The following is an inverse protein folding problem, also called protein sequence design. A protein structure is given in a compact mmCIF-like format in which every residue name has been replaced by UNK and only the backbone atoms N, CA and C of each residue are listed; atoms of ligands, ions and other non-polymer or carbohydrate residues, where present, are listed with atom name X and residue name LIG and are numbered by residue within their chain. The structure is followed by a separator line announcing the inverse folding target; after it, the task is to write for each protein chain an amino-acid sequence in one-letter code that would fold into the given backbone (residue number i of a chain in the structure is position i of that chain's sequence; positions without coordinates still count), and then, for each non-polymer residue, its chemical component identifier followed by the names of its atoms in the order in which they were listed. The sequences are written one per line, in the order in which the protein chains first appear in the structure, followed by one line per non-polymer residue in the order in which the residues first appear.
data_IF_816620897722
#
_entry.id   IF_816620897722
#
_cell.length_a   1.000
_cell.length_b   1.000
_cell.length_c   1.000
_cell.angle_alpha   90.00
_cell.angle_beta   90.00
_cell.angle_gamma   90.00
#
_symmetry.space_group_name_H-M   'P 1'
#
loop_
_entity.id
_entity.type
_entity.pdbx_description
1 polymer ?
#
# COMPACT_ATOMS: atom_id res chain seq x y z
N UNK A 1 38.77 -7.22 -21.66
CA UNK A 1 37.43 -8.08 -22.07
C UNK A 1 36.63 -7.22 -22.42
N UNK A 2 36.58 -7.23 -23.61
CA UNK A 2 35.55 -6.63 -24.42
C UNK A 2 33.70 -6.76 -24.24
N UNK A 3 33.75 -5.41 -23.86
CA UNK A 3 31.86 -5.79 -23.32
C UNK A 3 31.45 -5.58 -24.73
N UNK A 4 31.05 -6.77 -25.16
CA UNK A 4 29.62 -6.99 -25.79
C UNK A 4 28.73 -6.28 -25.69
N UNK A 5 28.53 -5.00 -26.40
CA UNK A 5 26.75 -4.16 -26.55
C UNK A 5 25.78 -5.21 -27.51
N UNK A 6 24.99 -5.85 -27.13
CA UNK A 6 24.10 -6.33 -27.83
C UNK A 6 22.70 -5.22 -28.24
N UNK A 7 23.44 -4.59 -29.33
CA UNK A 7 22.17 -3.69 -30.08
C UNK A 7 20.68 -3.85 -30.34
N UNK A 8 19.54 -3.67 -29.70
CA UNK A 8 18.49 -3.95 -30.52
C UNK A 8 17.80 -3.99 -31.87
N UNK A 9 18.55 -3.37 -32.41
CA UNK A 9 18.43 -3.58 -34.27
C UNK A 9 18.85 -5.12 -34.65
N UNK A 10 17.71 -6.00 -34.71
CA UNK A 10 18.61 -7.22 -34.97
C UNK A 10 18.11 -8.59 -34.22
N UNK A 11 17.32 -8.23 -33.32
CA UNK A 11 16.38 -9.13 -32.30
C UNK A 11 15.10 -9.30 -32.48
N UNK A 12 14.97 -10.02 -33.68
CA UNK A 12 13.94 -10.49 -34.17
C UNK A 12 13.18 -12.18 -33.10
N UNK A 13 14.02 -12.56 -32.30
CA UNK A 13 13.35 -13.73 -31.41
C UNK A 13 14.11 -13.34 -30.15
N UNK A 14 13.15 -13.71 -29.15
CA UNK A 14 13.10 -13.67 -28.12
C UNK A 14 14.89 -13.90 -27.14
N UNK A 15 15.34 -13.43 -27.01
CA UNK A 15 16.72 -13.84 -26.06
C UNK A 15 16.69 -14.83 -24.81
N UNK A 16 16.84 -15.90 -24.55
CA UNK A 16 16.70 -17.12 -23.24
C UNK A 16 18.04 -16.55 -23.08
N UNK A 17 18.01 -16.14 -21.70
CA UNK A 17 19.09 -16.05 -20.65
C UNK A 17 18.90 -17.07 -19.62
N UNK A 18 20.27 -17.84 -19.32
CA UNK A 18 20.19 -18.85 -18.18
C UNK A 18 21.32 -18.56 -17.31
N UNK A 19 19.98 -18.01 -15.81
CA UNK A 19 20.93 -17.68 -14.71
C UNK A 19 21.15 -16.13 -15.03
N UNK A 20 20.67 -14.84 -15.88
CA UNK A 20 21.43 -13.27 -16.06
C UNK A 20 21.18 -13.02 -14.60
N UNK A 21 22.72 -12.51 -14.16
CA UNK A 21 22.51 -11.28 -13.46
C UNK A 21 22.17 -10.09 -13.89
N UNK A 22 21.24 -9.42 -13.88
CA UNK A 22 20.71 -7.91 -13.89
C UNK A 22 21.15 -7.55 -12.84
N UNK A 23 21.92 -6.49 -13.00
CA UNK A 23 23.31 -5.14 -12.10
C UNK A 23 22.27 -3.79 -12.72
N UNK A 24 21.06 -3.33 -11.65
CA UNK A 24 20.31 -2.43 -12.01
C UNK A 24 19.20 -3.02 -12.90
N UNK A 25 18.23 -3.40 -13.04
CA UNK A 25 17.18 -3.64 -13.68
C UNK A 25 16.25 -2.90 -13.85
N UNK A 26 15.93 -2.22 -14.92
CA UNK A 26 14.98 -1.11 -14.86
C UNK A 26 13.66 -1.58 -15.69
N UNK A 27 12.78 -2.26 -13.90
CA UNK A 27 11.61 -2.90 -14.52
C UNK A 27 10.42 -2.02 -14.23
N UNK A 28 9.79 -1.43 -14.98
CA UNK A 28 8.51 -0.46 -15.04
C UNK A 28 7.09 -1.57 -14.68
N UNK A 29 6.14 -0.98 -14.72
CA UNK A 29 4.58 -1.99 -14.85
C UNK A 29 4.65 -2.46 -16.14
N UNK A 30 4.98 -2.16 -17.19
CA UNK A 30 4.80 -2.68 -18.08
C UNK A 30 5.41 -4.07 -18.36
N UNK A 31 6.68 -3.66 -17.45
CA UNK A 31 7.80 -5.08 -17.60
C UNK A 31 7.45 -6.37 -16.65
N UNK A 32 6.47 -5.90 -15.89
CA UNK A 32 5.73 -6.96 -15.16
C UNK A 32 4.81 -7.99 -15.49
N UNK A 33 5.07 -9.01 -16.01
CA UNK A 33 4.28 -9.66 -17.02
C UNK A 33 3.39 -10.48 -16.39
N UNK A 34 1.80 -9.87 -16.67
CA UNK A 34 0.55 -10.80 -16.54
C UNK A 34 0.59 -11.77 -17.30
N UNK A 35 1.14 -13.03 -16.73
CA UNK A 35 1.25 -14.40 -17.02
C UNK A 35 0.11 -15.32 -17.28
N UNK A 36 -0.31 -15.57 -18.48
CA UNK A 36 -1.10 -16.30 -18.58
C UNK A 36 -1.18 -17.84 -17.83
N UNK A 37 -2.17 -18.03 -17.25
CA UNK A 37 -2.37 -19.23 -16.66
C UNK A 37 -1.33 -19.64 -15.11
N UNK A 38 -1.04 -18.43 -15.27
CA UNK A 38 -0.15 -17.89 -13.29
C UNK A 38 -1.21 -16.95 -12.62
N UNK A 39 -1.31 -16.76 -11.75
CA UNK A 39 -1.58 -15.78 -11.24
C UNK A 39 -0.89 -14.45 -10.98
N UNK A 40 -1.36 -13.48 -11.60
CA UNK A 40 -0.24 -12.14 -11.73
C UNK A 40 0.12 -12.02 -10.50
N UNK A 41 1.20 -10.74 -10.96
CA UNK A 41 1.90 -10.23 -9.67
C UNK A 41 1.06 -8.98 -9.40
N UNK A 42 0.38 -8.70 -8.24
CA UNK A 42 -0.15 -7.79 -7.67
C UNK A 42 0.80 -7.16 -6.86
N UNK A 43 1.28 -5.84 -7.01
CA UNK A 43 2.11 -5.16 -6.28
C UNK A 43 1.57 -3.63 -5.54
N UNK A 44 1.71 -3.32 -4.29
CA UNK A 44 1.41 -2.17 -3.77
C UNK A 44 1.93 -1.01 -4.49
N UNK A 45 0.86 -0.27 -4.62
CA UNK A 45 1.02 1.55 -5.29
C UNK A 45 1.39 2.22 -4.30
N UNK A 46 0.66 1.84 -3.06
CA UNK A 46 0.98 3.27 -1.83
C UNK A 46 0.74 2.18 -0.75
N UNK A 47 1.96 2.40 0.73
CA UNK A 47 2.12 1.86 1.85
C UNK A 47 2.27 2.31 2.85
N UNK A 48 1.64 2.35 4.14
CA UNK A 48 1.88 3.27 5.36
C UNK A 48 1.90 2.56 7.01
N UNK A 49 2.59 2.60 7.33
CA UNK A 49 2.88 2.32 9.10
C UNK A 49 2.95 3.74 9.75
N UNK A 50 1.78 3.68 10.02
CA UNK A 50 1.84 5.16 11.11
C UNK A 50 1.10 4.83 12.88
N UNK A 51 1.64 6.09 13.66
CA UNK A 51 0.81 6.02 15.25
C UNK A 51 -0.08 7.27 14.40
N UNK A 52 -1.48 6.49 14.84
CA UNK A 52 -2.77 7.43 15.03
C UNK A 52 -2.99 7.98 16.57
N UNK A 53 -2.52 7.79 17.41
CA UNK A 53 -2.50 8.12 19.04
C UNK A 53 -1.96 9.92 18.94
N UNK A 54 -2.64 10.91 19.59
CA UNK A 54 -1.75 11.91 20.08
C UNK A 54 -1.55 12.84 18.61
N UNK A 55 -0.21 12.79 18.36
CA UNK A 55 0.18 13.75 17.45
C UNK A 55 0.64 12.56 16.03
N UNK A 56 -0.08 12.18 15.26
CA UNK A 56 -0.19 11.28 14.17
C UNK A 56 1.47 11.28 13.53
N UNK A 57 2.03 10.08 13.33
CA UNK A 57 3.66 9.91 12.83
C UNK A 57 3.64 9.05 11.97
N UNK A 58 4.22 8.94 10.89
CA UNK A 58 4.43 8.42 9.80
C UNK A 58 5.73 7.47 10.49
N UNK A 59 5.83 6.11 10.41
CA UNK A 59 7.39 5.66 10.98
C UNK A 59 7.79 5.16 10.06
N UNK A 60 6.93 4.21 9.09
CA UNK A 60 7.34 3.89 7.06
C UNK A 60 6.49 3.99 6.30
N UNK A 61 6.54 4.55 4.86
CA UNK A 61 5.74 4.48 4.35
C UNK A 61 6.30 4.50 2.73
N UNK A 62 5.46 3.93 1.48
CA UNK A 62 6.00 4.01 -0.03
C UNK A 62 5.06 4.90 -0.84
N UNK A 63 4.85 5.46 -1.09
CA UNK A 63 4.57 6.94 -2.17
C UNK A 63 3.27 6.98 -1.29
N UNK A 64 3.85 7.75 0.21
CA UNK A 64 2.75 8.28 1.07
C UNK A 64 3.48 9.51 2.27
N UNK A 65 2.83 10.91 1.39
CA UNK A 65 3.90 11.98 1.76
C UNK A 65 3.54 12.51 3.16
N UNK A 66 2.02 12.14 3.79
CA UNK A 66 1.85 12.31 5.03
C UNK A 66 0.45 11.54 5.33
N UNK A 67 0.13 11.81 6.55
CA UNK A 67 -1.38 11.47 7.15
C UNK A 67 -1.93 12.88 7.87
N UNK A 68 -2.88 12.74 7.28
CA UNK A 68 -3.69 13.92 8.27
C UNK A 68 -5.11 13.50 9.09
N UNK A 69 -5.34 13.98 10.61
CA UNK A 69 -5.91 13.88 11.33
C UNK A 69 -7.12 14.22 11.04
N UNK A 70 -8.06 13.26 10.55
CA UNK A 70 -9.43 13.95 10.22
C UNK A 70 -10.55 13.99 11.51
N UNK A 71 -10.00 13.44 12.91
CA UNK A 71 -10.85 13.14 13.92
C UNK A 71 -10.66 11.65 14.83
N UNK A 72 -11.53 11.19 16.02
CA UNK A 72 -10.84 10.33 16.21
C UNK A 72 -11.11 8.90 15.60
N UNK A 73 -10.49 7.96 15.40
CA UNK A 73 -10.43 7.11 14.24
C UNK A 73 -10.22 7.53 13.11
N UNK A 74 -10.25 8.90 12.22
CA UNK A 74 -10.50 9.12 10.87
C UNK A 74 -8.97 9.84 10.33
N UNK A 75 -8.40 9.09 9.43
CA UNK A 75 -7.62 9.73 8.67
C UNK A 75 -7.34 9.73 7.33
N UNK A 76 -7.13 10.83 6.43
CA UNK A 76 -6.57 10.88 5.23
C UNK A 76 -5.34 10.86 4.85
N UNK A 77 -5.05 9.28 4.31
CA UNK A 77 -3.65 9.42 3.69
C UNK A 77 -3.28 10.10 2.27
N UNK A 78 -2.21 10.64 2.21
CA UNK A 78 -2.00 11.61 1.20
C UNK A 78 -0.84 11.00 0.17
N UNK A 79 -0.92 11.20 -1.20
CA UNK A 79 -0.45 10.49 -2.07
C UNK A 79 1.02 11.14 -2.13
N UNK A 80 1.80 10.84 -2.64
CA UNK A 80 3.53 11.47 -2.81
C UNK A 80 3.07 11.65 -4.53
N UNK A 81 2.64 10.41 -5.50
CA UNK A 81 2.30 10.25 -6.39
C UNK A 81 0.93 10.08 -6.75
N UNK A 82 0.25 10.95 -7.33
CA UNK A 82 -1.34 10.39 -7.68
C UNK A 82 -1.03 9.04 -8.22
N UNK A 83 -2.48 7.99 -7.78
CA UNK A 83 -2.88 6.90 -8.58
C UNK A 83 -3.62 7.57 -10.30
N UNK A 84 -3.63 6.21 -10.59
CA UNK A 84 -3.79 6.56 -12.52
C UNK A 84 -5.44 7.04 -11.81
N UNK A 85 -6.53 6.51 -11.02
CA UNK A 85 -7.99 6.82 -11.10
C UNK A 85 -8.14 6.64 -9.26
N UNK A 86 -9.54 6.72 -9.36
CA UNK A 86 -10.41 6.19 -7.82
C UNK A 86 -10.65 4.82 -7.65
N UNK A 87 -10.06 3.75 -8.54
CA UNK A 87 -10.60 2.19 -8.76
C UNK A 87 -9.49 1.98 -7.62
N UNK A 88 -9.05 2.13 -7.38
CA UNK A 88 -8.18 1.42 -6.17
C UNK A 88 -8.97 0.67 -4.90
N UNK A 89 -8.18 -0.72 -4.82
CA UNK A 89 -8.21 -1.11 -3.50
C UNK A 89 -7.88 -0.71 -2.10
N UNK A 90 -8.33 -0.59 -0.92
CA UNK A 90 -7.38 -0.46 0.28
C UNK A 90 -7.67 -1.49 1.02
N UNK A 91 -6.46 -1.53 1.73
CA UNK A 91 -6.64 -3.11 2.77
C UNK A 91 -5.79 -2.16 3.88
N UNK A 92 -6.35 -2.36 5.25
CA UNK A 92 -5.85 -1.64 6.36
C UNK A 92 -5.85 -3.01 7.43
N UNK A 93 -4.74 -2.64 8.65
CA UNK A 93 -4.92 -2.82 10.07
C UNK A 93 -4.45 -2.10 11.27
N UNK A 94 -5.42 -2.30 12.29
CA UNK A 94 -4.81 -1.33 13.15
C UNK A 94 -5.30 -2.04 14.47
N UNK A 95 -4.60 -1.58 15.70
CA UNK A 95 -5.09 -1.63 16.78
C UNK A 95 -5.06 -0.97 17.68
N UNK A 96 -6.03 -0.89 19.26
CA UNK A 96 -6.16 0.12 19.95
C UNK A 96 -6.00 -0.65 21.15
N UNK A 97 -5.11 0.05 22.05
CA UNK A 97 -3.99 -0.70 23.27
C UNK A 97 -5.38 0.53 24.30
N UNK A 98 -6.33 -0.36 24.28
CA UNK A 98 -7.58 -0.16 25.30
C UNK A 98 -7.28 -1.18 26.37
N UNK A 99 -6.68 -1.17 27.19
CA UNK A 99 -6.15 -1.55 28.78
C UNK A 99 -5.21 -2.81 29.13
N UNK A 100 -4.31 -2.93 27.97
CA UNK A 100 -2.94 -3.25 28.14
C UNK A 100 -3.32 -5.29 27.52
N UNK A 101 -4.25 -5.74 27.01
CA UNK A 101 -4.55 -6.94 26.26
C UNK A 101 -4.39 -6.45 24.64
N UNK A 102 -4.20 -7.82 24.24
CA UNK A 102 -4.04 -7.34 22.65
C UNK A 102 -5.87 -7.76 22.67
N UNK A 103 -5.75 -6.95 21.36
CA UNK A 103 -7.63 -6.20 20.91
C UNK A 103 -8.45 -7.27 20.31
N UNK A 104 -8.11 -8.66 20.96
CA UNK A 104 -9.15 -9.87 20.45
C UNK A 104 -9.99 -9.43 21.42
N UNK A 105 -10.80 -8.62 21.89
CA UNK A 105 -11.57 -9.08 23.40
C UNK A 105 -12.40 -8.16 22.77
N UNK A 106 -13.55 -9.11 21.98
CA UNK A 106 -15.13 -9.27 21.71
C UNK A 106 -15.37 -7.69 20.63
N UNK A 107 -14.31 -6.78 19.90
CA UNK A 107 -14.92 -5.82 18.93
C UNK A 107 -14.12 -6.41 17.63
N UNK A 108 -15.30 -6.88 16.88
CA UNK A 108 -14.20 -6.76 15.26
C UNK A 108 -13.66 -4.97 14.86
N UNK A 109 -12.47 -4.83 15.09
CA UNK A 109 -12.45 -3.47 14.19
C UNK A 109 -11.97 -3.91 13.08
N UNK A 110 -12.56 -3.03 11.43
CA UNK A 110 -12.84 -3.16 10.90
C UNK A 110 -12.42 -2.07 10.64
N UNK A 111 -11.23 -1.60 9.00
CA UNK A 111 -10.61 -0.69 8.79
C UNK A 111 -11.52 -0.11 7.35
N UNK A 112 -12.03 0.82 7.29
CA UNK A 112 -12.85 0.27 5.95
C UNK A 112 -12.40 2.24 5.46
N UNK A 113 -12.20 1.66 4.11
CA UNK A 113 -11.80 2.98 2.93
C UNK A 113 -13.19 3.55 2.56
N UNK A 114 -12.96 5.01 2.46
CA UNK A 114 -13.77 5.37 1.82
C UNK A 114 -13.58 7.48 1.29
N UNK A 115 -14.26 7.65 0.35
CA UNK A 115 -13.93 8.98 -0.49
C UNK A 115 -12.34 8.80 -1.09
N UNK A 116 -12.53 7.72 -1.64
CA UNK A 116 -10.74 7.82 -2.43
C UNK A 116 -11.16 8.86 -3.90
N UNK A 117 -9.56 9.35 -3.81
CA UNK A 117 -9.35 10.42 -4.85
C UNK A 117 -8.02 10.01 -5.42
N UNK A 118 -7.31 10.50 -6.60
CA UNK A 118 -6.13 10.50 -7.21
C UNK A 118 -5.44 10.24 -6.02
N UNK A 119 -5.47 10.98 -5.50
CA UNK A 119 -4.18 11.92 -4.18
C UNK A 119 -4.12 11.64 -3.29
N UNK A 120 -5.11 11.18 -2.23
CA UNK A 120 -5.71 10.70 -1.32
C UNK A 120 -6.80 9.60 -1.44
N UNK A 121 -6.76 8.52 0.29
CA UNK A 121 -7.89 8.10 0.60
C UNK A 121 -7.93 8.39 2.22
N UNK A 122 -9.04 8.26 1.90
CA UNK A 122 -9.94 8.28 3.39
C UNK A 122 -9.90 7.05 4.19
N UNK A 123 -9.77 6.91 5.37
CA UNK A 123 -9.75 5.56 6.21
C UNK A 123 -10.60 6.00 7.45
N UNK A 124 -10.88 4.96 7.65
CA UNK A 124 -11.54 4.71 9.24
C UNK A 124 -11.93 3.64 10.09
N UNK A 125 -11.18 3.80 11.04
CA UNK A 125 -11.52 2.33 12.17
C UNK A 125 -12.90 2.53 12.90
N UNK A 126 -13.55 1.55 12.39
CA UNK A 126 -15.05 0.61 12.72
C UNK A 126 -15.25 0.14 13.50
N UNK A 127 -15.80 0.23 14.76
CA UNK A 127 -16.44 -0.83 15.83
C UNK A 127 -17.29 -1.76 15.09
N UNK A 128 -17.89 -3.17 15.03
CA UNK A 128 -19.23 -3.63 14.22
C UNK A 128 -19.79 -3.82 15.42
N UNK A 129 -19.87 -3.88 16.79
CA UNK A 129 -20.71 -3.85 18.09
C UNK A 129 -21.45 -2.99 18.14
N UNK A 130 -20.64 -1.84 17.90
CA UNK A 130 -21.49 -0.59 18.62
C UNK A 130 -21.95 0.16 17.17
N UNK A 131 -21.82 0.32 15.61
CA UNK A 131 -21.62 1.27 14.94
C UNK A 131 -21.39 2.40 14.86
N UNK A 132 -20.08 2.82 16.05
CA UNK A 132 -19.65 3.92 16.00
C UNK A 132 -17.96 3.88 16.00
N UNK A 133 -17.73 5.11 15.83
CA UNK A 133 -16.30 5.20 15.27
C UNK A 133 -15.12 4.67 16.46
N UNK A 134 -14.27 4.40 16.41
CA UNK A 134 -13.09 3.83 17.57
C UNK A 134 -12.78 5.15 17.81
N UNK A 135 -11.50 4.62 18.73
CA UNK A 135 -10.65 5.46 19.42
C UNK A 135 -9.60 5.30 18.24
N UNK A 136 -8.67 6.24 18.36
CA UNK A 136 -7.19 6.25 17.40
C UNK A 136 -6.27 5.18 17.82
N UNK A 137 -6.07 4.97 16.84
CA UNK A 137 -4.88 4.13 17.05
C UNK A 137 -3.32 4.00 17.23
N UNK A 138 -3.17 3.47 18.12
CA UNK A 138 -1.51 3.59 18.47
C UNK A 138 -0.35 2.89 17.00
N UNK A 139 -0.74 1.71 16.12
CA UNK A 139 -0.23 1.38 14.98
C UNK A 139 -1.09 1.14 13.92
N UNK A 140 -1.14 1.90 12.83
CA UNK A 140 -2.31 1.50 11.79
C UNK A 140 -1.16 1.32 10.68
N UNK A 141 -1.64 0.21 9.90
CA UNK A 141 -1.22 -0.08 8.83
C UNK A 141 -2.06 -0.12 7.50
N UNK A 142 -1.70 0.54 6.33
CA UNK A 142 -2.27 0.58 4.90
C UNK A 142 -1.75 0.02 4.09
N UNK A 143 -2.43 -0.65 2.83
CA UNK A 143 -1.64 -0.76 1.96
C UNK A 143 -2.77 -0.63 0.07
N UNK A 144 -2.34 0.01 -0.50
CA UNK A 144 -3.25 0.27 -1.86
C UNK A 144 -2.81 -0.57 -3.02
N UNK A 145 -3.47 -1.26 -3.42
CA UNK A 145 -3.24 -1.73 -4.79
C UNK A 145 -4.11 -1.09 -6.49
N UNK A 146 -3.63 -1.07 -7.37
CA UNK A 146 -4.35 -0.42 -8.21
C UNK A 146 -3.18 -1.06 -9.58
#
# INVERSE_FOLDING_TARGET
MAVSTISQAGLDAPISLTSPTLTTPNINSAQIPTVSGTAPLYMARAWVNFNGTGTVAIRASGNVSSITDAGTGQYTVNFTTAMPDTNYATIGSGYTASSGLPAFTNATRAIAAFSNTSSSCRIQVYRSDTNSFDADSPEMNVAIFR
#
